data_IF_864535274236
#
_entry.id   IF_864535274236
#
_cell.length_a   1.000
_cell.length_b   1.000
_cell.length_c   1.000
_cell.angle_alpha   90.00
_cell.angle_beta   90.00
_cell.angle_gamma   90.00
#
_symmetry.space_group_name_H-M   'P 1'
#
loop_
_entity.id
_entity.type
_entity.pdbx_description
1 polymer ?
#
# COMPACT_ATOMS: atom_id res chain seq x y z
N UNK A 1 28.07 -23.61 18.83
CA UNK A 1 27.38 -22.42 19.09
C UNK A 1 27.12 -22.61 17.18
N UNK A 2 25.98 -22.68 16.76
CA UNK A 2 25.65 -22.82 15.20
C UNK A 2 25.95 -21.13 14.95
N UNK A 3 26.57 -20.56 14.21
CA UNK A 3 26.23 -19.45 13.28
C UNK A 3 24.96 -19.26 12.82
N UNK A 4 24.31 -18.00 13.61
CA UNK A 4 23.27 -17.63 13.07
C UNK A 4 23.48 -17.26 11.62
N UNK A 5 23.26 -17.78 10.38
CA UNK A 5 23.36 -17.65 9.10
C UNK A 5 22.63 -16.57 8.38
N UNK A 6 22.40 -15.64 8.43
CA UNK A 6 21.38 -14.69 7.56
C UNK A 6 21.02 -15.39 6.64
N UNK A 7 19.67 -15.16 6.51
CA UNK A 7 18.94 -15.39 4.64
C UNK A 7 19.64 -14.45 3.67
N UNK A 8 18.99 -14.84 2.61
CA UNK A 8 19.82 -13.79 1.77
C UNK A 8 18.56 -12.75 1.71
N UNK A 9 17.56 -13.35 2.00
CA UNK A 9 16.33 -12.28 2.57
C UNK A 9 16.61 -10.85 3.29
N UNK A 10 17.42 -11.38 4.48
CA UNK A 10 17.71 -10.49 5.29
C UNK A 10 18.85 -9.59 4.98
N UNK A 11 19.84 -10.27 4.04
CA UNK A 11 20.99 -9.52 3.66
C UNK A 11 20.28 -8.20 2.84
N UNK A 12 19.50 -8.47 1.62
CA UNK A 12 19.10 -7.84 0.68
C UNK A 12 18.24 -6.80 1.20
N UNK A 13 17.21 -7.36 2.12
CA UNK A 13 16.45 -6.20 3.37
C UNK A 13 17.48 -5.44 3.99
N UNK A 14 18.16 -5.60 4.84
CA UNK A 14 19.72 -4.71 5.36
C UNK A 14 20.13 -3.79 4.38
N UNK A 15 20.28 -4.46 3.07
CA UNK A 15 21.13 -3.45 1.95
C UNK A 15 20.24 -2.39 1.44
N UNK A 16 18.74 -2.79 1.61
CA UNK A 16 17.58 -1.96 0.92
C UNK A 16 17.73 -1.02 2.08
N UNK A 17 17.34 -1.14 3.08
CA UNK A 17 17.47 0.05 4.96
C UNK A 17 18.58 1.12 4.40
N UNK A 18 19.80 0.41 4.34
CA UNK A 18 21.35 1.24 4.05
C UNK A 18 21.34 1.96 2.85
N UNK A 19 20.76 1.85 1.72
CA UNK A 19 20.30 2.40 0.64
C UNK A 19 19.24 3.37 0.68
N UNK A 20 17.88 3.41 1.42
CA UNK A 20 17.43 4.20 2.00
C UNK A 20 17.50 5.39 2.71
N UNK A 21 18.22 4.59 3.74
CA UNK A 21 19.31 5.48 4.79
C UNK A 21 19.70 6.91 4.11
N UNK A 22 20.90 6.39 2.94
CA UNK A 22 21.49 7.23 2.13
C UNK A 22 20.64 8.11 1.21
N UNK A 23 19.40 7.72 1.22
CA UNK A 23 18.63 8.69 0.84
C UNK A 23 17.87 9.45 0.67
N UNK A 24 17.76 9.44 2.18
CA UNK A 24 17.36 10.50 3.45
C UNK A 24 16.32 9.63 3.99
N UNK A 25 15.90 8.36 4.07
CA UNK A 25 15.08 7.63 5.10
C UNK A 25 15.39 7.40 6.23
N UNK A 26 14.46 8.23 7.55
CA UNK A 26 14.88 7.97 8.83
C UNK A 26 15.13 6.96 9.49
N UNK A 27 15.31 6.56 10.77
CA UNK A 27 14.84 6.02 11.58
C UNK A 27 13.65 5.07 11.80
N UNK A 28 12.88 6.14 11.58
CA UNK A 28 11.40 5.54 11.69
C UNK A 28 10.50 4.89 10.40
N UNK A 29 11.46 5.57 9.27
CA UNK A 29 10.66 5.09 7.67
C UNK A 29 11.52 3.68 7.89
N UNK A 30 12.42 3.51 8.66
CA UNK A 30 12.67 2.06 8.39
C UNK A 30 12.35 1.05 9.50
N UNK A 31 11.89 1.65 10.40
CA UNK A 31 11.04 0.89 11.70
C UNK A 31 9.68 0.81 10.80
N UNK A 32 8.63 1.52 10.45
CA UNK A 32 7.68 1.85 9.66
C UNK A 32 7.91 0.07 8.69
N UNK A 33 9.17 0.59 7.78
CA UNK A 33 9.29 -0.80 6.65
C UNK A 33 9.12 -1.82 7.49
N UNK A 34 10.32 -2.32 8.48
CA UNK A 34 9.94 -3.52 9.30
C UNK A 34 9.03 -4.10 9.58
N UNK A 35 7.84 -3.67 10.06
CA UNK A 35 6.44 -3.71 10.43
C UNK A 35 5.48 -3.85 8.80
N UNK A 36 5.75 -3.48 8.47
CA UNK A 36 4.41 -3.31 7.02
C UNK A 36 5.01 -3.98 6.19
N UNK A 37 6.19 -4.45 5.64
CA UNK A 37 6.67 -4.85 4.23
C UNK A 37 6.96 -3.81 3.22
N UNK A 38 6.84 -2.94 3.61
CA UNK A 38 7.33 -1.62 2.20
C UNK A 38 8.34 -1.80 2.59
N UNK A 39 8.79 -0.95 1.63
CA UNK A 39 10.74 -0.75 1.01
C UNK A 39 10.31 1.14 2.00
N UNK A 40 11.49 1.20 2.82
CA UNK A 40 11.92 2.39 3.32
C UNK A 40 11.79 3.59 2.99
N UNK A 41 12.46 3.61 1.68
CA UNK A 41 12.46 4.64 0.49
C UNK A 41 10.81 5.33 -0.03
N UNK A 42 9.74 4.24 0.09
CA UNK A 42 9.06 4.16 -0.38
C UNK A 42 8.09 4.96 1.06
N UNK A 43 8.20 4.62 1.83
CA UNK A 43 7.63 4.88 3.21
C UNK A 43 7.69 6.61 3.17
N UNK A 44 9.09 6.42 3.07
CA UNK A 44 9.69 7.96 3.17
C UNK A 44 8.97 8.60 1.82
N UNK A 45 8.69 8.31 1.29
CA UNK A 45 7.98 8.67 -0.17
C UNK A 45 6.86 9.22 -0.17
N UNK A 46 6.04 8.46 0.29
CA UNK A 46 4.58 8.09 0.86
C UNK A 46 3.89 9.32 1.67
N UNK A 47 5.27 9.28 3.18
CA UNK A 47 5.01 10.48 3.63
C UNK A 47 5.11 11.68 3.32
N UNK A 48 6.11 12.01 2.89
CA UNK A 48 6.45 13.15 2.04
C UNK A 48 5.32 14.18 1.49
N UNK A 49 5.01 12.72 0.37
CA UNK A 49 4.01 13.46 -0.36
C UNK A 49 2.77 13.49 0.40
N UNK A 50 2.01 12.55 1.17
CA UNK A 50 0.71 13.12 2.28
C UNK A 50 1.28 14.64 3.14
N UNK A 51 2.31 14.67 3.54
CA UNK A 51 2.20 16.18 4.13
C UNK A 51 2.50 17.09 2.85
N UNK A 52 3.39 17.04 1.89
CA UNK A 52 2.77 17.91 0.81
C UNK A 52 1.85 18.78 0.53
N UNK A 53 0.66 16.94 0.29
CA UNK A 53 -0.50 17.64 -0.53
C UNK A 53 -1.61 17.76 0.29
N UNK A 54 -1.09 17.98 1.73
CA UNK A 54 -2.40 17.55 2.58
C UNK A 54 -3.79 16.30 2.51
N UNK A 55 -2.84 15.42 2.41
CA UNK A 55 -3.55 14.29 1.99
C UNK A 55 -3.89 13.38 3.24
N UNK A 56 -4.31 12.19 2.85
CA UNK A 56 -4.63 10.98 4.14
C UNK A 56 -4.39 9.57 2.52
N UNK A 57 -3.45 9.10 2.80
CA UNK A 57 -3.83 7.94 2.45
C UNK A 57 -3.71 6.25 3.72
N UNK A 58 -4.33 5.40 2.91
CA UNK A 58 -4.00 4.23 3.78
C UNK A 58 -4.14 3.15 2.85
N UNK A 59 -2.78 1.95 2.96
CA UNK A 59 -2.67 0.65 2.67
C UNK A 59 -2.67 -0.11 3.16
N UNK A 60 -2.82 -1.68 2.15
CA UNK A 60 -3.37 -3.08 2.96
C UNK A 60 -1.36 -3.08 2.58
N UNK A 61 -1.02 -3.12 3.60
CA UNK A 61 0.49 -4.25 3.78
C UNK A 61 0.62 -5.13 2.82
N UNK A 62 1.47 -5.11 1.96
CA UNK A 62 2.21 -6.68 1.51
C UNK A 62 3.08 -7.67 2.54
N UNK A 63 2.67 -8.75 1.76
CA UNK A 63 3.59 -9.67 2.49
C UNK A 63 5.29 -9.34 3.17
N UNK A 64 5.47 -9.67 4.25
CA UNK A 64 6.87 -8.86 4.78
C UNK A 64 8.09 -9.44 4.04
N UNK A 65 8.11 -10.18 3.90
CA UNK A 65 8.92 -10.97 2.78
C UNK A 65 9.19 -10.24 1.72
N UNK A 66 8.41 -9.39 1.24
CA UNK A 66 8.50 -8.93 0.06
C UNK A 66 9.35 -7.32 0.39
N UNK A 67 9.55 -6.85 1.15
CA UNK A 67 10.42 -5.95 1.62
C UNK A 67 11.90 -6.54 1.06
N UNK A 68 12.47 -7.32 1.17
CA UNK A 68 13.90 -7.10 0.39
C UNK A 68 13.71 -7.20 -1.41
N UNK A 69 12.85 -7.20 -1.84
CA UNK A 69 12.28 -7.21 -3.16
C UNK A 69 11.51 -6.29 -3.72
N UNK A 70 11.21 -4.68 -3.23
CA UNK A 70 10.69 -3.90 -3.56
C UNK A 70 11.55 -2.89 -4.05
N UNK A 71 11.81 -2.52 -5.81
CA UNK A 71 13.06 -1.91 -5.92
C UNK A 71 14.06 -2.79 -6.41
N UNK A 72 14.02 -3.96 -6.40
CA UNK A 72 14.94 -5.05 -7.44
C UNK A 72 13.93 -5.70 -8.43
N UNK A 73 12.58 -6.44 -8.10
CA UNK A 73 11.61 -6.97 -8.98
C UNK A 73 10.83 -5.59 -8.98
N UNK A 74 10.29 -6.15 -10.62
CA UNK A 74 9.10 -4.91 -11.03
C UNK A 74 7.99 -4.96 -9.97
N UNK A 75 7.41 -4.24 -10.21
CA UNK A 75 5.60 -4.75 -9.56
C UNK A 75 4.73 -5.44 -10.36
N UNK A 76 3.75 -6.25 -9.91
CA UNK A 76 3.18 -7.19 -10.29
C UNK A 76 1.71 -6.11 -11.00
N UNK A 77 1.94 -6.91 -13.04
CA UNK A 77 1.24 -6.21 -13.58
C UNK A 77 -0.34 -6.56 -13.21
N UNK A 78 -1.27 -5.75 -14.14
CA UNK A 78 -2.43 -6.06 -13.60
C UNK A 78 -3.27 -7.26 -14.30
N UNK A 79 -2.52 -7.90 -15.26
CA UNK A 79 -2.57 -9.41 -16.38
C UNK A 79 -2.52 -10.36 -15.12
N UNK A 80 -1.25 -10.37 -14.23
CA UNK A 80 -0.49 -11.02 -13.36
C UNK A 80 -1.73 -11.45 -12.47
N UNK A 81 -2.47 -12.94 -11.87
CA UNK A 81 -3.61 -12.97 -11.14
C UNK A 81 -2.92 -13.62 -9.68
N UNK A 82 -1.66 -14.73 -10.24
CA UNK A 82 -1.01 -15.71 -9.28
C UNK A 82 -0.85 -14.74 -8.07
N UNK A 83 -0.93 -15.51 -7.31
CA UNK A 83 -0.44 -15.09 -5.41
C UNK A 83 1.13 -15.09 -5.09
N UNK A 84 1.96 -14.47 -4.81
CA UNK A 84 2.99 -14.37 -4.03
C UNK A 84 2.88 -15.37 -3.28
N UNK A 85 3.58 -16.24 -3.01
CA UNK A 85 4.22 -17.21 -1.88
C UNK A 85 4.72 -16.74 -0.74
N UNK A 86 5.44 -17.58 0.21
CA UNK A 86 5.87 -17.00 1.37
C UNK A 86 7.21 -16.29 1.13
N UNK A 87 8.03 -16.34 -0.24
CA UNK A 87 9.28 -15.38 -0.47
C UNK A 87 8.57 -13.90 -0.68
N UNK A 88 7.26 -13.49 -0.74
CA UNK A 88 7.11 -12.43 -1.36
C UNK A 88 7.40 -12.21 -3.34
N UNK A 89 7.65 -13.03 -3.80
CA UNK A 89 7.56 -12.77 -5.37
C UNK A 89 6.82 -13.83 -5.90
N UNK A 90 6.52 -13.55 -6.99
CA UNK A 90 5.78 -14.35 -7.91
C UNK A 90 6.19 -14.48 -9.46
N UNK A 91 5.99 -15.53 -9.99
CA UNK A 91 6.35 -15.86 -11.19
C UNK A 91 5.60 -15.95 -11.89
N UNK A 92 5.52 -14.87 -13.21
CA UNK A 92 4.89 -14.56 -14.22
C UNK A 92 4.40 -15.73 -15.26
N UNK A 93 3.51 -15.97 -16.23
CA UNK A 93 3.80 -17.06 -17.04
C UNK A 93 4.32 -16.85 -18.11
N UNK A 94 5.02 -15.81 -18.37
CA UNK A 94 6.64 -15.44 -19.24
C UNK A 94 7.69 -15.53 -18.38
N UNK A 95 7.78 -16.26 -17.05
CA UNK A 95 8.81 -16.19 -16.30
C UNK A 95 9.25 -15.05 -15.47
N UNK A 96 8.78 -13.83 -16.23
CA UNK A 96 9.30 -12.58 -15.03
C UNK A 96 8.87 -12.69 -13.76
N UNK A 97 10.07 -13.00 -12.78
CA UNK A 97 9.69 -12.47 -10.91
C UNK A 97 9.70 -11.51 -11.01
N UNK A 98 8.31 -10.67 -10.24
CA UNK A 98 7.41 -9.73 -10.03
C UNK A 98 7.22 -9.71 -8.18
N UNK A 99 6.66 -8.44 -7.90
CA UNK A 99 6.77 -8.18 -6.52
C UNK A 99 4.93 -7.79 -6.26
N UNK A 100 4.19 -8.23 -5.41
CA UNK A 100 3.43 -7.31 -5.24
C UNK A 100 3.28 -5.75 -5.29
N UNK A 101 2.60 -5.12 -5.78
CA UNK A 101 2.61 -3.59 -5.60
C UNK A 101 2.03 -3.50 -4.09
N UNK A 102 1.86 -1.87 -3.88
CA UNK A 102 0.98 -1.58 -2.58
C UNK A 102 -0.73 -1.35 -3.15
N UNK A 103 -1.38 -1.86 -1.84
CA UNK A 103 -2.89 -1.51 -2.50
C UNK A 103 -3.32 -0.99 -1.66
N UNK A 104 -3.59 0.13 -1.88
CA UNK A 104 -4.21 1.88 -1.99
C UNK A 104 -5.95 1.10 -1.13
N UNK A 105 -6.13 1.19 0.04
CA UNK A 105 -7.39 1.44 0.87
C UNK A 105 -8.47 2.26 0.30
N UNK A 106 -7.72 3.67 0.69
CA UNK A 106 -8.28 4.79 0.16
C UNK A 106 -7.56 6.49 0.16
N UNK A 107 -7.93 7.32 -0.35
CA UNK A 107 -7.53 8.61 -0.53
C UNK A 107 -8.37 9.34 0.05
N UNK A 108 -7.52 10.42 0.40
CA UNK A 108 -8.59 11.79 1.27
C UNK A 108 -7.78 13.04 1.25
N UNK A 109 -8.71 13.72 0.61
CA UNK A 109 -7.66 15.36 0.80
C UNK A 109 -8.25 15.85 2.41
N UNK A 110 -7.44 16.43 3.18
CA UNK A 110 -7.87 17.37 3.73
C UNK A 110 -8.40 18.93 3.41
N UNK A 111 -9.59 19.04 4.28
CA UNK A 111 -10.74 19.96 4.12
C UNK A 111 -10.80 20.58 5.04
N UNK A 112 -10.56 21.22 5.82
CA UNK A 112 -11.19 22.48 7.24
C UNK A 112 -10.94 21.00 7.96
N UNK A 113 -11.31 20.65 8.95
CA UNK A 113 -11.39 19.91 10.27
C UNK A 113 -11.31 18.20 9.50
N UNK A 114 -11.82 18.17 8.32
CA UNK A 114 -12.15 17.21 8.00
C UNK A 114 -11.35 16.18 7.14
N UNK A 115 -12.12 15.20 5.85
CA UNK A 115 -11.35 14.79 4.95
C UNK A 115 -12.57 14.36 3.85
N UNK A 116 -11.75 15.15 2.79
CA UNK A 116 -12.90 14.43 1.25
C UNK A 116 -12.49 13.32 0.84
N UNK A 117 -13.04 12.36 0.57
CA UNK A 117 -12.65 10.95 -0.35
C UNK A 117 -12.32 11.67 -2.06
N UNK A 118 -10.96 11.26 -2.25
CA UNK A 118 -10.43 10.72 -3.73
C UNK A 118 -10.64 9.91 -3.91
N UNK A 119 -11.93 9.30 -4.80
CA UNK A 119 -12.05 8.10 -5.44
C UNK A 119 -10.83 8.04 -6.08
N UNK A 120 -9.69 6.77 -5.88
CA UNK A 120 -9.25 6.30 -7.01
C UNK A 120 -9.76 4.98 -7.60
N UNK A 121 -10.12 5.07 -8.54
CA UNK A 121 -10.94 4.37 -9.37
C UNK A 121 -11.38 4.70 -10.82
N UNK A 122 -11.97 3.65 -11.80
CA UNK A 122 -12.24 3.85 -12.75
C UNK A 122 -13.59 4.76 -13.15
N UNK A 123 -13.30 5.99 -13.76
CA UNK A 123 -14.91 6.67 -13.56
C UNK A 123 -15.97 6.27 -14.35
N UNK A 124 -15.89 5.09 -15.37
CA UNK A 124 -16.95 4.26 -15.45
C UNK A 124 -17.12 3.22 -13.95
N UNK A 125 -18.76 3.20 -14.06
CA UNK A 125 -19.21 2.24 -12.77
C UNK A 125 -18.78 0.68 -12.91
N UNK A 126 -18.12 0.35 -11.94
CA UNK A 126 -18.37 -0.80 -11.69
C UNK A 126 -17.00 -1.26 -12.74
N UNK A 127 -16.09 -0.67 -13.21
CA UNK A 127 -14.87 -0.56 -14.08
C UNK A 127 -13.49 -1.14 -13.02
N UNK A 128 -12.82 -2.61 -12.94
CA UNK A 128 -12.05 -2.26 -12.34
C UNK A 128 -10.65 -1.62 -12.91
N UNK A 129 -10.37 -1.01 -14.40
CA UNK A 129 -9.84 -0.63 -15.18
C UNK A 129 -10.47 0.79 -16.01
N UNK A 130 -9.51 1.70 -16.29
CA UNK A 130 -10.27 2.62 -16.86
C UNK A 130 -9.73 4.12 -16.77
N UNK A 131 -9.81 4.99 -17.52
CA UNK A 131 -9.36 6.61 -17.07
C UNK A 131 -10.06 6.83 -15.08
N UNK A 132 -9.34 7.38 -14.61
CA UNK A 132 -9.44 8.05 -13.45
C UNK A 132 -9.53 9.46 -13.77
N UNK A 133 -10.53 9.94 -12.25
CA UNK A 133 -10.32 11.67 -12.34
C UNK A 133 -9.46 12.43 -12.33
N UNK A 134 -8.88 13.63 -12.89
CA UNK A 134 -7.50 14.16 -12.92
C UNK A 134 -7.33 14.14 -11.56
N UNK A 135 -7.86 14.63 -10.70
CA UNK A 135 -6.96 14.65 -9.29
C UNK A 135 -6.49 12.99 -8.54
N UNK A 136 -6.76 11.99 -8.75
CA UNK A 136 -6.74 10.58 -8.55
C UNK A 136 -5.43 10.07 -9.26
N UNK A 137 -5.46 10.69 -10.65
CA UNK A 137 -4.13 10.61 -11.63
C UNK A 137 -3.38 11.02 -10.96
N UNK A 138 -3.56 12.47 -10.86
CA UNK A 138 -1.93 13.43 -10.34
C UNK A 138 -1.34 13.23 -8.72
N UNK A 139 -2.22 12.45 -7.90
CA UNK A 139 -1.80 12.07 -6.97
C UNK A 139 -0.99 10.59 -7.36
N UNK A 140 -1.62 9.58 -7.85
CA UNK A 140 -1.32 8.27 -7.86
C UNK A 140 0.35 8.17 -9.07
N UNK A 141 0.07 9.42 -10.01
CA UNK A 141 1.65 9.69 -10.88
C UNK A 141 2.48 10.26 -10.11
N UNK A 142 2.20 11.64 -8.99
CA UNK A 142 3.12 11.80 -8.27
C UNK A 142 3.95 11.19 -7.25
N UNK A 143 3.01 10.06 -6.64
CA UNK A 143 3.57 8.73 -5.78
C UNK A 143 4.02 7.70 -6.69
N UNK A 144 4.06 7.36 -8.61
CA UNK A 144 4.88 6.56 -9.27
C UNK A 144 5.63 7.48 -9.68
N UNK A 145 6.04 8.65 -9.75
CA UNK A 145 7.46 9.20 -10.12
C UNK A 145 8.98 9.06 -9.03
N UNK A 146 8.35 8.50 -7.48
CA UNK A 146 9.41 9.07 -6.92
C UNK A 146 9.31 7.28 -6.23
N UNK A 147 8.03 6.08 -6.00
CA UNK A 147 8.21 5.08 -5.62
C UNK A 147 8.93 4.15 -6.40
N UNK A 148 9.98 3.34 -5.64
CA UNK A 148 10.71 2.22 -6.49
C UNK A 148 9.40 1.48 -6.75
N UNK A 149 8.82 0.77 -5.86
CA UNK A 149 7.12 0.08 -5.96
C UNK A 149 6.37 0.54 -6.92
N UNK A 150 5.98 0.88 -7.85
CA UNK A 150 4.80 1.47 -8.54
C UNK A 150 3.50 1.00 -8.16
N UNK A 151 2.46 1.49 -7.84
CA UNK A 151 1.09 1.56 -7.81
C UNK A 151 0.44 0.69 -9.09
N UNK A 152 -0.14 -0.50 -9.15
CA UNK A 152 -0.67 -0.70 -10.49
C UNK A 152 -2.01 -0.41 -10.56
N UNK A 153 -2.81 -0.51 -9.46
CA UNK A 153 -4.37 -0.45 -9.75
C UNK A 153 -4.93 0.94 -8.68
N UNK A 154 -6.41 1.04 -8.68
CA UNK A 154 -7.54 1.73 -8.36
C UNK A 154 -7.31 0.91 -6.85
N UNK A 155 -8.13 1.92 -5.38
CA UNK A 155 -8.24 1.69 -4.31
C UNK A 155 -9.38 0.88 -4.07
N UNK A 156 -9.14 -0.05 -3.32
CA UNK A 156 -10.00 -1.64 -2.94
C UNK A 156 -11.02 -0.94 -2.10
N UNK A 157 -11.16 0.22 -1.33
CA UNK A 157 -12.43 0.91 -0.99
C UNK A 157 -13.41 1.41 -2.22
N UNK A 158 -12.50 2.20 -3.53
CA UNK A 158 -13.78 2.50 -4.32
C UNK A 158 -14.32 1.47 -5.41
N UNK A 159 -13.66 0.46 -5.06
CA UNK A 159 -14.50 -0.92 -5.92
C UNK A 159 -15.69 -1.60 -5.55
N UNK A 160 -16.72 -0.85 -5.85
CA UNK A 160 -17.79 -1.17 -5.52
C UNK A 160 -18.64 -2.50 -6.09
N UNK A 161 -18.19 -3.45 -6.86
CA UNK A 161 -18.16 -4.81 -6.62
C UNK A 161 -17.99 -5.94 -5.77
N UNK A 162 -18.91 -5.80 -5.05
CA UNK A 162 -19.16 -6.52 -3.63
C UNK A 162 -18.40 -8.11 -4.06
N UNK A 163 -18.73 -8.72 -5.10
CA UNK A 163 -18.70 -10.09 -5.07
C UNK A 163 -16.81 -9.97 -5.69
N UNK A 164 -16.69 -9.22 -6.57
CA UNK A 164 -15.12 -9.15 -6.79
C UNK A 164 -14.26 -8.79 -5.80
N UNK A 165 -14.82 -7.28 -4.83
CA UNK A 165 -13.74 -6.89 -3.81
C UNK A 165 -13.18 -7.78 -3.07
N UNK A 166 -12.19 -7.96 -2.59
CA UNK A 166 -11.36 -8.66 -1.58
C UNK A 166 -11.60 -8.28 -0.11
N UNK A 167 -12.19 -7.40 0.10
CA UNK A 167 -12.71 -7.17 1.10
C UNK A 167 -11.62 -6.53 2.39
N UNK A 168 -11.90 -6.48 3.39
CA UNK A 168 -10.48 -6.94 4.62
C UNK A 168 -10.76 -7.88 5.49
N UNK A 169 -9.45 -8.71 5.76
CA UNK A 169 -9.76 -9.52 6.93
C UNK A 169 -8.95 -9.70 7.94
N UNK A 170 -9.21 -10.26 9.06
CA UNK A 170 -8.78 -9.78 10.21
C UNK A 170 -7.06 -9.98 10.37
N UNK A 171 -6.57 -11.08 9.69
CA UNK A 171 -4.97 -11.06 9.55
C UNK A 171 -4.14 -10.24 8.62
N UNK A 172 -5.14 -9.02 8.01
CA UNK A 172 -4.67 -7.99 7.41
C UNK A 172 -4.30 -6.92 7.84
N UNK A 173 -2.22 -6.90 7.50
CA UNK A 173 -1.73 -5.63 8.09
C UNK A 173 -2.34 -3.94 6.90
N UNK A 174 -2.73 -3.28 7.76
CA UNK A 174 -2.47 -2.03 6.69
C UNK A 174 -1.67 -0.64 7.86
N UNK A 175 -1.41 0.23 6.73
CA UNK A 175 -0.66 1.55 7.21
C UNK A 175 -1.02 2.34 6.25
N UNK A 176 -1.37 3.40 7.59
CA UNK A 176 -2.32 4.77 7.21
C UNK A 176 -0.99 5.83 6.82
N UNK A 177 -1.10 6.88 6.29
CA UNK A 177 -0.39 8.11 6.01
C UNK A 177 -0.80 9.32 6.34
N UNK A 178 -1.42 9.63 8.02
CA UNK A 178 -2.01 11.05 7.98
C UNK A 178 -1.35 11.72 8.00
N UNK A 179 -1.48 12.86 7.12
CA UNK A 179 -0.32 13.98 6.34
C UNK A 179 0.85 14.09 6.79
N UNK A 180 1.67 12.65 6.49
CA UNK A 180 2.63 12.55 6.29
C UNK A 180 3.28 12.12 7.70
N UNK A 181 2.00 11.17 8.51
CA UNK A 181 2.87 10.72 9.90
C UNK A 181 2.02 9.06 9.41
N UNK A 182 2.85 8.33 9.54
CA UNK A 182 2.95 6.63 9.58
C UNK A 182 2.03 6.49 10.59
N UNK A 183 1.23 5.64 10.38
CA UNK A 183 0.86 4.34 11.40
C UNK A 183 0.07 3.04 10.94
N UNK A 184 0.95 2.47 11.65
CA UNK A 184 0.75 0.80 11.41
C UNK A 184 -0.66 0.42 12.09
N UNK A 185 -1.73 -0.51 11.11
CA UNK A 185 -2.68 -0.79 11.74
C UNK A 185 -3.17 -1.99 11.86
N UNK A 186 -2.63 -2.75 13.23
CA UNK A 186 -3.41 -4.21 13.03
C UNK A 186 -4.84 -4.40 12.85
N UNK A 187 -5.18 -5.45 11.85
CA UNK A 187 -6.07 -6.12 11.44
C UNK A 187 -6.95 -5.06 11.09
N UNK A 188 -7.85 -5.72 10.15
CA UNK A 188 -9.51 -5.23 10.57
C UNK A 188 -10.39 -3.82 10.96
N UNK A 189 -9.92 -4.52 12.61
CA UNK A 189 -10.70 -4.04 13.64
C UNK A 189 -9.96 -2.44 13.92
N UNK A 190 -8.39 -2.36 14.08
CA UNK A 190 -7.81 -1.08 13.50
C UNK A 190 -8.01 -0.16 13.00
N UNK A 191 -7.97 -0.93 11.42
CA UNK A 191 -8.48 0.03 10.20
C UNK A 191 -9.79 0.62 10.48
N UNK A 192 -10.61 -0.05 11.07
CA UNK A 192 -12.25 0.21 11.42
C UNK A 192 -12.20 1.47 12.31
N UNK A 193 -10.89 1.00 13.72
CA UNK A 193 -11.15 2.12 14.11
C UNK A 193 -10.45 3.49 13.84
N UNK A 194 -9.33 3.33 13.85
CA UNK A 194 -8.81 4.46 12.18
C UNK A 194 -9.87 5.10 11.58
N UNK A 195 -10.78 4.72 10.72
CA UNK A 195 -11.28 5.46 9.91
C UNK A 195 -12.97 5.70 10.70
N UNK A 196 -13.18 5.60 11.86
CA UNK A 196 -14.25 6.11 12.43
C UNK A 196 -13.63 7.54 13.10
N UNK A 197 -12.15 7.29 14.10
CA UNK A 197 -11.36 8.38 14.93
C UNK A 197 -11.08 9.62 13.74
N UNK A 198 -11.03 9.47 12.50
CA UNK A 198 -10.89 10.41 11.23
C UNK A 198 -12.43 11.05 10.98
N UNK A 199 -13.53 10.22 11.24
CA UNK A 199 -14.85 10.54 10.68
C UNK A 199 -14.60 10.47 9.23
N UNK A 200 -13.61 9.50 8.76
CA UNK A 200 -13.96 8.73 7.67
C UNK A 200 -15.57 7.39 7.52
N UNK A 201 -15.87 7.33 5.86
CA UNK A 201 -16.76 6.17 5.86
C UNK A 201 -16.50 4.55 5.62
N UNK A 202 -16.96 3.64 6.40
CA UNK A 202 -16.11 2.28 6.75
C UNK A 202 -17.03 1.79 6.42
N UNK A 203 -16.08 1.01 4.71
CA UNK A 203 -17.49 0.66 3.80
C UNK A 203 -17.44 -0.89 3.43
N UNK A 204 -17.51 -1.48 4.75
CA UNK A 204 -17.16 -2.75 5.05
C UNK A 204 -18.44 -3.45 5.86
N UNK A 205 -18.96 -4.59 5.49
CA UNK A 205 -19.89 -5.54 7.17
C UNK A 205 -19.05 -5.89 7.96
N UNK A 206 -19.73 -6.15 8.96
CA UNK A 206 -19.05 -6.97 10.60
C UNK A 206 -18.59 -8.14 9.83
N UNK A 207 -18.59 -8.57 8.38
CA UNK A 207 -17.99 -10.01 8.27
C UNK A 207 -16.99 -9.56 6.84
N UNK A 208 -16.34 -8.46 7.04
CA UNK A 208 -15.38 -8.34 6.42
C UNK A 208 -15.36 -7.58 4.59
N UNK A 209 -16.59 -7.80 4.11
CA UNK A 209 -17.31 -8.69 2.71
C UNK A 209 -17.43 -6.34 2.48
N UNK A 210 -16.89 -6.12 1.32
CA UNK A 210 -17.58 -4.80 0.87
C UNK A 210 -18.87 -4.42 0.93
N UNK A 211 -19.35 -2.91 1.22
CA UNK A 211 -21.07 -3.15 0.64
C UNK A 211 -21.51 -2.55 -0.65
N UNK A 212 -20.58 -2.49 -1.72
CA UNK A 212 -20.98 -2.31 -2.89
C UNK A 212 -21.90 -1.38 -3.29
N UNK A 213 -21.59 -0.01 -2.21
CA UNK A 213 -22.99 0.90 -2.49
C UNK A 213 -22.77 1.68 -3.53
#
# INVERSE_FOLDING_TARGET
MSGLTASIGEHLAFQREGAAGRAGATAEDIRIARLTGFDPQDVMTIRTLCAARAILLVFRCPNLAARSLHGLLPAKTAVTSAKSGSSGAVMGANGLLMVSDYDIMGCWRQEGAGFRRIPITAMAQGAKYGAWSAEAREIVQALNRNLLTRIQHGAQDDWLDAEKNRGVKPDDGFLAFRLGVPEPLNGAAGLEGFYRLNGLDWPYLPNGRHRGR
#
